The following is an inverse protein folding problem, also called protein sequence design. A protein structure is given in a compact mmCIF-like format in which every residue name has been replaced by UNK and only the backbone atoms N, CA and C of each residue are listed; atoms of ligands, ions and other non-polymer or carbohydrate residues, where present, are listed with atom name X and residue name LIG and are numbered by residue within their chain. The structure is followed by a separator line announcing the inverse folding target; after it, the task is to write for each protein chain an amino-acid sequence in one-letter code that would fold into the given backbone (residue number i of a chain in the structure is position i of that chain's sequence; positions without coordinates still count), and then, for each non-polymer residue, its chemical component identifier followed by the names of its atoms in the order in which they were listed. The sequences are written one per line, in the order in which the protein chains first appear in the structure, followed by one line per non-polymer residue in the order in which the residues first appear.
data_IF_732703842526
#
_entry.id   IF_732703842526
#
_cell.length_a   1.000
_cell.length_b   1.000
_cell.length_c   1.000
_cell.angle_alpha   90.00
_cell.angle_beta   90.00
_cell.angle_gamma   90.00
#
_symmetry.space_group_name_H-M   'P 1'
#
loop_
_entity.id
_entity.type
_entity.pdbx_description
1 polymer ?
#
# COMPACT_ATOMS: atom_id res chain seq x y z
N UNK A 1 -6.07 15.64 74.89
CA UNK A 1 -6.64 15.43 73.71
C UNK A 1 -6.15 16.47 73.31
N UNK A 2 -5.83 16.33 71.33
CA UNK A 2 -4.90 16.55 70.61
C UNK A 2 -5.70 16.93 69.79
N UNK A 3 -5.66 18.62 69.87
CA UNK A 3 -6.69 19.50 68.70
C UNK A 3 -5.95 19.12 67.43
N UNK A 4 -6.66 18.40 66.76
CA UNK A 4 -5.99 18.58 65.05
C UNK A 4 -6.66 19.49 64.53
N UNK A 5 -5.96 20.80 64.22
CA UNK A 5 -5.47 21.75 63.81
C UNK A 5 -6.60 21.50 62.23
N UNK A 6 -7.38 21.80 61.19
CA UNK A 6 -7.81 22.09 60.24
C UNK A 6 -7.67 23.28 59.69
N UNK A 7 -5.96 22.87 58.51
CA UNK A 7 -6.34 23.42 57.78
C UNK A 7 -7.26 23.92 56.82
N UNK A 8 -7.75 25.01 56.56
CA UNK A 8 -8.32 25.50 55.35
C UNK A 8 -7.71 25.33 53.70
N UNK A 9 -8.09 24.84 53.48
CA UNK A 9 -7.95 24.94 52.06
C UNK A 9 -7.76 26.49 51.67
N UNK A 10 -6.73 27.31 51.02
CA UNK A 10 -6.50 28.40 50.14
C UNK A 10 -6.82 28.41 49.01
N UNK A 11 -7.67 29.43 49.15
CA UNK A 11 -8.20 29.53 47.04
C UNK A 11 -6.97 30.01 46.48
N UNK A 12 -5.76 30.33 46.70
CA UNK A 12 -5.06 29.96 46.14
C UNK A 12 -4.19 28.60 45.81
N UNK A 13 -4.44 27.75 47.05
CA UNK A 13 -3.98 26.16 46.72
C UNK A 13 -4.84 25.84 45.58
N UNK A 14 -6.13 25.58 45.70
CA UNK A 14 -7.08 25.26 45.25
C UNK A 14 -7.16 25.75 43.49
N UNK A 15 -6.48 27.43 43.42
CA UNK A 15 -6.31 27.72 41.93
C UNK A 15 -4.93 27.30 41.47
N UNK A 16 -3.87 27.38 42.17
CA UNK A 16 -2.46 26.12 41.94
C UNK A 16 -3.03 24.32 41.42
N UNK A 17 -3.82 24.24 42.48
CA UNK A 17 -4.47 22.26 41.73
C UNK A 17 -5.07 22.30 40.35
N UNK A 18 -5.92 22.96 40.39
CA UNK A 18 -6.85 23.29 38.94
C UNK A 18 -5.67 23.60 38.02
N UNK A 19 -4.68 24.39 37.86
CA UNK A 19 -3.83 25.02 37.13
C UNK A 19 -3.53 23.46 36.47
N UNK A 20 -2.56 22.76 37.64
CA UNK A 20 -1.45 21.65 37.53
C UNK A 20 -2.51 20.87 36.83
N UNK A 21 -4.07 20.39 37.10
CA UNK A 21 -4.85 19.38 36.68
C UNK A 21 -5.21 20.07 35.55
N UNK A 22 -5.52 20.76 34.89
CA UNK A 22 -5.82 21.01 33.56
C UNK A 22 -4.98 20.73 32.63
N UNK A 23 -3.24 21.48 32.96
CA UNK A 23 -2.11 20.73 32.33
C UNK A 23 -1.79 19.60 31.57
N UNK A 24 -1.98 18.85 33.06
CA UNK A 24 -1.97 17.08 32.91
C UNK A 24 -2.80 16.76 31.72
N UNK A 25 -4.51 17.28 32.25
CA UNK A 25 -5.03 16.46 31.05
C UNK A 25 -4.44 17.10 29.84
N UNK A 26 -4.54 18.19 29.45
CA UNK A 26 -4.20 18.32 28.06
C UNK A 26 -3.06 17.81 27.71
N UNK A 27 -2.15 17.76 28.19
CA UNK A 27 -0.81 16.98 28.20
C UNK A 27 -0.88 15.49 27.70
N UNK A 28 -1.71 14.32 28.38
CA UNK A 28 -2.81 13.41 28.47
C UNK A 28 -3.27 13.17 26.82
N UNK A 29 -4.41 14.32 26.60
CA UNK A 29 -5.13 14.24 25.42
C UNK A 29 -4.40 14.56 24.15
N UNK A 30 -3.13 15.53 24.12
CA UNK A 30 -2.47 15.44 22.79
C UNK A 30 -1.39 14.24 22.68
N UNK A 31 -1.07 13.28 23.58
CA UNK A 31 -0.72 11.84 23.61
C UNK A 31 -1.34 10.97 22.94
N UNK A 32 -2.59 11.36 23.47
CA UNK A 32 -3.42 10.22 23.14
C UNK A 32 -3.89 10.45 21.26
N UNK A 33 -4.18 11.65 21.30
CA UNK A 33 -4.73 12.02 20.01
C UNK A 33 -3.28 11.63 18.73
N UNK A 34 -1.77 12.03 19.11
CA UNK A 34 -0.97 11.45 18.61
C UNK A 34 -1.00 9.88 18.21
N UNK A 35 -0.95 9.46 19.49
CA UNK A 35 -1.11 7.71 19.33
C UNK A 35 -2.60 7.31 18.12
N UNK A 36 -3.58 7.89 18.21
CA UNK A 36 -4.68 7.33 17.20
C UNK A 36 -3.91 7.62 15.93
N UNK A 37 -3.64 8.96 15.88
CA UNK A 37 -3.22 9.47 14.21
C UNK A 37 -1.65 8.72 14.03
N UNK A 38 -1.01 8.24 14.97
CA UNK A 38 0.07 7.34 14.31
C UNK A 38 -0.46 6.02 14.35
N UNK A 39 -1.34 5.19 14.95
CA UNK A 39 -1.75 4.07 14.93
C UNK A 39 -2.79 3.85 13.58
N UNK A 40 -3.54 4.97 13.03
CA UNK A 40 -4.20 5.10 11.61
C UNK A 40 -3.35 5.07 10.47
N UNK A 41 -2.11 5.67 10.20
CA UNK A 41 -1.21 5.73 9.56
C UNK A 41 -0.22 4.55 9.61
N UNK A 42 0.00 3.91 10.76
CA UNK A 42 0.96 2.79 10.77
C UNK A 42 -0.30 1.69 10.07
N UNK A 43 -1.44 1.70 9.99
CA UNK A 43 -2.74 0.54 10.00
C UNK A 43 -2.51 0.57 7.71
N UNK A 44 -2.63 1.70 7.52
CA UNK A 44 -2.61 2.22 6.25
C UNK A 44 -0.91 1.63 5.24
N UNK A 45 -0.01 1.89 5.76
CA UNK A 45 1.01 1.54 5.87
C UNK A 45 0.91 0.22 5.56
N UNK A 46 0.90 -0.13 6.48
CA UNK A 46 0.73 -1.99 6.48
C UNK A 46 -0.05 -2.07 5.46
N UNK A 47 -1.12 -2.36 5.50
CA UNK A 47 -2.06 -2.90 4.06
C UNK A 47 -1.46 -2.24 2.97
N UNK A 48 -0.92 -1.23 2.87
CA UNK A 48 -0.18 -0.92 1.56
C UNK A 48 1.04 -1.62 1.52
N UNK A 49 1.67 -2.26 2.35
CA UNK A 49 3.01 -2.54 1.96
C UNK A 49 2.61 -4.37 1.60
N UNK A 50 1.20 -4.96 2.31
CA UNK A 50 1.05 -6.31 1.80
C UNK A 50 0.45 -6.34 0.59
N UNK A 51 -0.52 -4.83 -0.32
CA UNK A 51 -0.99 -4.94 -1.35
C UNK A 51 0.29 -4.57 -2.27
N UNK A 52 1.43 -3.96 -2.24
CA UNK A 52 3.03 -3.89 -3.04
C UNK A 52 3.52 -5.48 -2.99
N UNK A 53 3.34 -5.86 -1.76
CA UNK A 53 3.93 -7.80 -1.81
C UNK A 53 3.65 -8.41 -2.44
N UNK A 54 1.79 -8.77 -2.34
CA UNK A 54 1.12 -9.01 -3.21
C UNK A 54 1.51 -9.21 -5.06
N UNK A 55 0.85 -7.42 -5.08
CA UNK A 55 1.78 -7.88 -6.79
C UNK A 55 2.42 -7.78 -7.27
N UNK A 56 4.02 -8.15 -6.01
CA UNK A 56 5.33 -8.53 -6.71
C UNK A 56 5.08 -10.34 -6.75
N UNK A 57 4.46 -10.70 -5.66
CA UNK A 57 4.68 -12.27 -5.28
C UNK A 57 3.97 -12.25 -7.03
N UNK A 58 2.73 -11.92 -7.40
CA UNK A 58 2.16 -12.65 -8.55
C UNK A 58 2.81 -12.44 -9.82
N UNK A 59 3.49 -11.27 -10.00
CA UNK A 59 4.78 -10.74 -10.89
C UNK A 59 5.53 -12.04 -10.97
N UNK A 60 5.94 -12.71 -9.95
CA UNK A 60 7.18 -13.40 -9.74
C UNK A 60 6.33 -15.22 -10.50
N UNK A 61 5.02 -14.57 -9.66
CA UNK A 61 4.62 -16.10 -10.12
C UNK A 61 4.14 -16.43 -11.76
N UNK A 62 3.79 -15.68 -12.12
CA UNK A 62 3.63 -15.24 -13.73
C UNK A 62 5.12 -15.44 -14.38
N UNK A 63 6.24 -14.84 -14.28
CA UNK A 63 7.59 -15.26 -14.39
C UNK A 63 7.50 -16.59 -14.10
N UNK A 64 7.30 -17.31 -13.12
CA UNK A 64 7.97 -18.62 -13.34
C UNK A 64 6.85 -19.61 -13.75
N UNK A 65 5.71 -19.28 -13.72
CA UNK A 65 4.63 -19.80 -14.56
C UNK A 65 4.97 -19.76 -16.47
N UNK A 66 5.66 -19.01 -16.50
CA UNK A 66 6.24 -18.76 -17.85
C UNK A 66 7.63 -19.95 -17.92
N UNK A 67 8.48 -19.82 -17.19
CA UNK A 67 9.64 -20.37 -17.16
C UNK A 67 9.36 -22.01 -17.08
N UNK A 68 8.44 -22.40 -16.10
CA UNK A 68 7.91 -23.69 -16.57
C UNK A 68 7.40 -24.33 -17.88
N UNK A 69 6.96 -23.35 -18.44
CA UNK A 69 6.27 -23.58 -19.52
C UNK A 69 7.29 -23.82 -20.68
N UNK A 70 8.07 -23.17 -20.60
CA UNK A 70 9.47 -23.38 -21.44
C UNK A 70 10.19 -24.90 -21.55
N UNK A 71 10.08 -25.10 -20.15
CA UNK A 71 10.67 -26.37 -19.63
C UNK A 71 10.14 -27.42 -20.24
N UNK A 72 8.65 -26.76 -20.21
CA UNK A 72 7.90 -28.00 -20.99
C UNK A 72 7.30 -28.20 -22.38
N UNK A 73 8.61 -27.52 -23.06
CA UNK A 73 8.70 -27.37 -24.67
C UNK A 73 7.75 -26.33 -25.16
N UNK A 74 7.17 -25.01 -24.69
CA UNK A 74 6.59 -24.31 -25.47
C UNK A 74 7.97 -22.84 -24.90
N UNK A 75 7.62 -22.28 -26.50
CA UNK A 75 8.53 -21.16 -27.28
C UNK A 75 7.72 -20.23 -26.33
N UNK A 76 7.86 -19.73 -25.07
CA UNK A 76 7.46 -18.91 -24.32
C UNK A 76 8.77 -18.05 -23.61
N UNK A 77 8.76 -16.80 -23.55
CA UNK A 77 9.62 -15.91 -22.89
C UNK A 77 9.13 -15.89 -21.59
N UNK A 78 10.28 -15.73 -20.47
CA UNK A 78 9.82 -15.15 -19.43
C UNK A 78 8.91 -14.26 -18.84
N UNK A 79 9.23 -13.24 -19.64
CA UNK A 79 8.08 -12.15 -19.70
C UNK A 79 6.70 -12.22 -20.44
N UNK A 80 6.47 -13.05 -20.82
CA UNK A 80 5.75 -13.34 -21.64
C UNK A 80 4.41 -12.46 -20.74
N UNK A 81 3.25 -11.78 -21.14
CA UNK A 81 2.09 -10.78 -20.53
C UNK A 81 2.54 -10.06 -19.71
N UNK A 82 3.90 -9.84 -19.39
CA UNK A 82 4.72 -8.90 -18.48
C UNK A 82 5.02 -7.90 -18.97
N UNK A 83 6.33 -7.76 -19.89
CA UNK A 83 6.49 -6.97 -20.77
C UNK A 83 7.65 -6.97 -21.93
N UNK A 84 7.47 -8.65 -22.55
CA UNK A 84 8.14 -9.00 -23.48
C UNK A 84 7.63 -8.42 -24.91
N UNK A 85 6.35 -8.11 -25.22
CA UNK A 85 5.93 -7.52 -26.54
C UNK A 85 5.73 -6.37 -26.13
N UNK A 86 5.51 -5.33 -27.11
CA UNK A 86 5.40 -3.80 -27.17
C UNK A 86 4.09 -3.96 -26.85
N UNK A 87 3.50 -4.28 -26.74
CA UNK A 87 1.70 -4.40 -26.82
C UNK A 87 1.34 -4.64 -25.24
N UNK A 88 2.19 -5.29 -24.16
CA UNK A 88 2.21 -6.27 -23.38
C UNK A 88 1.72 -5.05 -21.98
N UNK A 89 1.23 -5.51 -21.19
CA UNK A 89 0.50 -4.18 -20.39
C UNK A 89 1.17 -3.61 -19.45
N UNK A 90 2.45 -4.19 -18.84
CA UNK A 90 3.53 -3.38 -18.64
C UNK A 90 5.02 -3.29 -19.24
N UNK A 91 4.73 -3.64 -20.87
CA UNK A 91 5.89 -2.97 -21.63
C UNK A 91 6.89 -1.79 -21.55
N UNK A 92 8.05 -2.18 -20.76
CA UNK A 92 9.14 -1.11 -20.72
C UNK A 92 8.49 0.57 -21.27
N UNK A 93 8.53 1.07 -20.01
CA UNK A 93 8.38 2.36 -19.51
C UNK A 93 6.74 2.84 -19.18
N UNK A 94 5.97 1.38 -19.40
CA UNK A 94 4.49 2.01 -19.09
C UNK A 94 4.46 1.53 -17.39
N UNK A 95 3.21 2.38 -17.15
CA UNK A 95 2.43 2.07 -15.77
C UNK A 95 1.33 1.10 -16.03
N UNK A 96 1.31 -0.32 -14.88
CA UNK A 96 0.34 -1.16 -15.63
C UNK A 96 -0.22 -1.46 -13.80
N UNK A 97 -1.52 -2.19 -13.41
CA UNK A 97 -1.98 -1.93 -12.61
C UNK A 97 -2.15 -3.73 -12.58
N UNK A 98 -1.98 -5.04 -11.86
CA UNK A 98 -2.40 -6.20 -11.33
C UNK A 98 -3.81 -6.12 -10.88
N UNK A 99 -5.06 -6.77 -11.00
CA UNK A 99 -6.36 -7.27 -10.52
C UNK A 99 -6.26 -8.81 -10.26
N UNK A 100 -5.89 -9.39 -9.03
CA UNK A 100 -5.91 -10.92 -8.48
C UNK A 100 -7.80 -11.22 -8.35
N UNK A 101 -8.75 -10.07 -8.54
CA UNK A 101 -9.91 -10.78 -8.37
C UNK A 101 -10.18 -11.07 -9.75
N UNK A 102 -9.69 -10.38 -10.86
CA UNK A 102 -10.38 -10.17 -12.74
C UNK A 102 -10.00 -11.92 -12.65
N UNK A 103 -10.93 -11.97 -13.78
CA UNK A 103 -11.45 -13.36 -14.44
C UNK A 103 -10.16 -13.24 -15.85
N UNK A 104 -9.87 -14.07 -16.24
CA UNK A 104 -8.52 -14.53 -16.90
C UNK A 104 -8.50 -13.67 -18.19
N UNK A 105 -7.50 -12.89 -18.36
CA UNK A 105 -6.95 -11.58 -19.33
C UNK A 105 -7.09 -10.60 -18.94
N UNK A 106 -7.65 -9.94 -18.25
CA UNK A 106 -7.75 -8.51 -17.03
C UNK A 106 -7.04 -8.93 -15.83
N UNK A 107 -5.73 -9.39 -15.61
CA UNK A 107 -5.22 -9.99 -14.45
C UNK A 107 -4.02 -8.79 -14.44
N UNK A 108 -3.67 -8.07 -15.17
CA UNK A 108 -2.64 -6.93 -16.19
C UNK A 108 -3.66 -6.02 -16.94
N UNK A 109 -3.28 -5.17 -16.62
CA UNK A 109 -3.94 -3.87 -17.26
C UNK A 109 -2.82 -2.55 -17.53
N UNK A 110 -2.22 -2.25 -18.37
CA UNK A 110 -2.52 -1.14 -18.93
C UNK A 110 -3.20 0.24 -18.49
N UNK A 111 -2.31 1.18 -17.53
CA UNK A 111 -3.22 2.33 -16.81
C UNK A 111 -3.46 3.65 -17.80
N UNK A 112 -2.95 3.05 -18.98
CA UNK A 112 -3.05 4.27 -20.14
C UNK A 112 -2.08 5.09 -19.90
N UNK A 113 -0.92 5.47 -18.97
CA UNK A 113 0.02 6.05 -19.24
C UNK A 113 1.38 5.50 -18.52
N UNK A 114 2.38 6.37 -18.76
CA UNK A 114 3.82 6.33 -18.17
C UNK A 114 3.67 6.09 -16.73
N UNK A 115 3.12 6.70 -15.78
CA UNK A 115 3.13 7.55 -14.85
C UNK A 115 2.29 6.51 -13.28
N UNK A 116 2.82 6.50 -12.83
CA UNK A 116 2.61 5.18 -11.76
C UNK A 116 0.77 6.51 -11.04
N UNK A 117 1.05 7.60 -10.84
CA UNK A 117 -0.31 8.36 -10.35
C UNK A 117 -1.62 7.85 -10.89
N UNK A 118 -1.56 7.94 -12.45
CA UNK A 118 -2.42 7.91 -13.19
C UNK A 118 -3.27 6.35 -13.35
N UNK A 119 -2.25 5.53 -12.81
CA UNK A 119 -3.27 4.19 -12.41
C UNK A 119 -4.70 4.35 -11.69
N UNK A 120 -5.40 3.74 -12.34
CA UNK A 120 -7.29 3.96 -11.39
C UNK A 120 -7.02 3.67 -9.58
N UNK A 121 -7.82 4.07 -8.85
CA UNK A 121 -7.92 3.79 -7.31
C UNK A 121 -8.35 2.29 -7.00
N UNK A 122 -7.96 1.62 -6.28
CA UNK A 122 -7.81 -0.08 -6.32
C UNK A 122 -9.33 0.32 -5.30
N UNK A 123 -10.17 -0.55 -6.26
CA UNK A 123 -11.74 -0.44 -4.97
C UNK A 123 -11.50 -2.34 -4.01
N UNK A 124 -12.13 -1.69 -2.89
CA UNK A 124 -12.18 -2.75 -1.91
C UNK A 124 -13.61 -3.24 -1.83
N UNK A 125 -13.91 -5.06 -1.92
CA UNK A 125 -15.26 -4.97 -1.82
C UNK A 125 -15.45 -5.48 0.04
N UNK A 126 -17.12 -5.07 0.34
CA UNK A 126 -17.45 -4.79 1.62
C UNK A 126 -17.53 -5.82 1.97
N UNK A 127 -17.75 -6.76 1.70
CA UNK A 127 -17.82 -7.98 2.49
C UNK A 127 -17.08 -9.04 2.61
N UNK A 128 -15.63 -9.21 1.63
CA UNK A 128 -14.36 -9.88 1.29
C UNK A 128 -13.29 -9.25 1.85
N UNK A 129 -13.83 -8.00 2.28
CA UNK A 129 -12.49 -7.06 2.01
C UNK A 129 -11.15 -7.64 1.15
N UNK A 130 -11.37 -8.09 -0.01
CA UNK A 130 -10.63 -7.87 -1.02
C UNK A 130 -10.46 -6.79 -1.45
N UNK A 131 -9.05 -6.55 -2.55
CA UNK A 131 -8.62 -5.39 -3.41
C UNK A 131 -8.89 -5.62 -4.63
N UNK A 132 -8.97 -4.72 -5.61
CA UNK A 132 -9.13 -5.31 -6.86
C UNK A 132 -9.55 -3.98 -7.81
N UNK A 133 -10.49 -4.02 -9.27
CA UNK A 133 -10.57 -3.01 -9.66
C UNK A 133 -11.98 -3.55 -10.26
N UNK A 134 -12.86 -4.27 -9.59
CA UNK A 134 -14.26 -4.32 -10.42
C UNK A 134 -14.82 -3.37 -9.56
N UNK A 135 -16.32 -3.11 -10.57
CA UNK A 135 -16.87 -2.01 -10.77
C UNK A 135 -18.82 -2.64 -10.16
N UNK A 136 -18.24 -3.97 -9.66
CA UNK A 136 -19.36 -4.63 -8.86
C UNK A 136 -20.17 -3.81 -8.03
N UNK A 137 -21.49 -3.84 -7.57
CA UNK A 137 -22.32 -2.94 -6.64
C UNK A 137 -21.25 -3.45 -4.90
N UNK A 138 -20.81 -4.53 -4.72
CA UNK A 138 -20.21 -4.48 -3.45
C UNK A 138 -18.40 -3.92 -3.14
N UNK A 139 -17.75 -3.35 -4.57
CA UNK A 139 -16.87 -2.61 -4.63
C UNK A 139 -16.62 -1.55 -4.30
N UNK A 140 -16.60 -0.41 -3.25
CA UNK A 140 -15.93 0.82 -2.93
C UNK A 140 -14.82 1.58 -3.09
N UNK A 141 -14.97 2.21 -3.70
CA UNK A 141 -13.51 3.18 -3.94
C UNK A 141 -12.48 3.12 -2.27
N UNK A 142 -11.06 2.59 -2.46
CA UNK A 142 -10.47 2.46 -1.42
C UNK A 142 -9.48 3.91 -1.39
N UNK A 143 -9.16 4.35 -0.31
CA UNK A 143 -7.62 5.00 -0.39
C UNK A 143 -6.35 4.92 -1.26
N UNK A 144 -6.16 3.65 -1.75
CA UNK A 144 -5.12 2.91 -2.08
C UNK A 144 -5.03 3.13 -3.66
N UNK A 145 -3.88 3.57 -4.09
CA UNK A 145 -3.40 3.68 -5.58
C UNK A 145 -2.15 3.11 -5.57
N UNK A 146 -2.26 1.79 -6.56
CA UNK A 146 -0.62 1.02 -7.07
C UNK A 146 -1.01 0.77 -8.41
N UNK A 147 0.46 1.58 -8.90
CA UNK A 147 0.90 1.22 -9.86
C UNK A 147 2.55 0.51 -10.39
N UNK A 148 2.64 -0.46 -11.39
CA UNK A 148 3.90 -1.43 -11.16
C UNK A 148 4.45 -0.59 -12.65
N UNK A 149 5.73 -1.09 -12.45
CA UNK A 149 6.54 -0.48 -13.52
C UNK A 149 7.92 -1.55 -13.92
N UNK A 150 7.94 -1.78 -15.28
CA UNK A 150 9.27 -2.77 -15.73
C UNK A 150 10.08 -1.88 -16.01
N UNK A 151 11.68 -1.87 -15.62
CA UNK A 151 12.65 -1.28 -16.51
C UNK A 151 13.75 -2.82 -16.55
N UNK A 152 14.50 -2.71 -17.91
CA UNK A 152 15.06 -4.00 -18.12
C UNK A 152 16.57 -3.14 -17.72
N UNK A 153 17.55 -4.12 -17.18
CA UNK A 153 18.94 -3.65 -16.45
C UNK A 153 19.56 -4.25 -17.55
N UNK A 154 19.75 -5.62 -18.17
CA UNK A 154 20.48 -6.54 -18.81
C UNK A 154 19.46 -6.73 -20.02
N UNK A 155 20.24 -6.74 -21.36
CA UNK A 155 19.13 -7.43 -22.41
C UNK A 155 18.59 -9.00 -21.79
N UNK A 156 17.36 -8.96 -22.02
CA UNK A 156 16.98 -10.57 -22.04
C UNK A 156 17.16 -11.07 -20.59
N UNK A 157 17.82 -10.45 -19.69
CA UNK A 157 18.23 -11.50 -18.48
C UNK A 157 17.95 -10.65 -16.99
N UNK A 158 17.73 -9.73 -17.20
CA UNK A 158 17.82 -9.24 -15.97
C UNK A 158 16.36 -7.66 -16.13
N UNK A 159 15.85 -7.84 -15.21
CA UNK A 159 14.38 -6.43 -15.17
C UNK A 159 14.31 -6.05 -13.91
N UNK A 160 14.32 -5.16 -13.61
CA UNK A 160 13.84 -4.11 -12.38
C UNK A 160 12.65 -4.14 -12.27
N UNK A 161 11.91 -4.54 -11.54
CA UNK A 161 10.18 -4.45 -11.27
C UNK A 161 9.89 -3.48 -10.04
N UNK A 162 9.44 -2.16 -10.09
CA UNK A 162 9.37 -1.10 -9.09
C UNK A 162 7.66 -0.72 -9.36
N UNK A 163 7.02 -1.52 -7.62
CA UNK A 163 5.99 -0.89 -7.28
C UNK A 163 5.49 -0.17 -6.91
N UNK A 164 4.90 1.20 -7.12
CA UNK A 164 4.71 2.13 -6.46
C UNK A 164 3.45 1.88 -5.60
N UNK A 165 3.49 2.50 -3.99
CA UNK A 165 2.24 2.27 -3.42
C UNK A 165 1.51 3.58 -3.33
N UNK A 166 0.70 4.99 -3.36
CA UNK A 166 0.21 6.05 -2.72
C UNK A 166 -1.36 5.66 -2.20
N UNK A 167 -1.63 6.86 -1.38
CA UNK A 167 -2.62 6.58 -0.43
C UNK A 167 -2.66 8.32 0.12
N UNK A 168 -3.93 8.58 -0.13
CA UNK A 168 -4.63 9.64 0.98
C UNK A 168 -5.12 9.67 2.34
N UNK A 169 -4.43 9.90 3.22
CA UNK A 169 -4.82 10.05 4.81
C UNK A 169 -5.71 11.61 4.79
N UNK A 170 -6.29 11.64 6.05
CA UNK A 170 -6.41 12.65 6.68
C UNK A 170 -5.31 13.48 7.12
N UNK A 171 -4.35 12.74 7.13
CA UNK A 171 -3.26 13.95 7.39
C UNK A 171 -1.57 13.95 5.72
N UNK A 172 -2.22 13.70 5.09
CA UNK A 172 -1.90 13.93 3.93
C UNK A 172 -1.38 12.77 3.19
N UNK A 173 -0.95 12.95 1.44
CA UNK A 173 -0.47 11.81 0.60
C UNK A 173 0.68 11.42 1.14
N UNK A 174 0.81 10.09 1.45
CA UNK A 174 1.91 8.75 1.70
C UNK A 174 2.24 8.42 0.46
N UNK A 175 3.24 7.76 0.03
CA UNK A 175 3.62 7.41 -0.39
C UNK A 175 4.79 6.28 -0.59
N UNK A 176 5.29 5.00 -0.79
CA UNK A 176 6.61 4.44 -0.83
C UNK A 176 6.26 3.36 -2.15
N UNK A 177 8.02 3.01 -2.59
CA UNK A 177 8.18 1.86 -3.79
C UNK A 177 8.89 0.71 -2.63
N UNK A 178 8.05 -0.61 -3.43
CA UNK A 178 9.33 -1.25 -2.99
C UNK A 178 9.59 -2.16 -4.93
N UNK A 179 10.87 -2.26 -4.68
CA UNK A 179 11.74 -2.88 -6.09
C UNK A 179 12.47 -4.24 -5.67
N UNK A 180 12.21 -4.96 -6.93
CA UNK A 180 13.25 -6.12 -6.50
C UNK A 180 13.95 -6.50 -8.15
N UNK A 181 14.42 -7.05 -8.10
CA UNK A 181 15.43 -7.73 -9.47
C UNK A 181 14.87 -9.14 -9.57
N UNK A 182 14.49 -8.94 -10.89
CA UNK A 182 14.13 -10.47 -11.61
C UNK A 182 15.01 -11.04 -12.22
N UNK A 183 15.34 -12.20 -12.32
CA UNK A 183 16.14 -12.83 -13.40
C UNK A 183 15.69 -13.65 -14.00
N UNK A 184 16.11 -14.08 -15.82
CA UNK A 184 15.52 -14.73 -16.27
C UNK A 184 16.20 -16.09 -15.69
N UNK A 185 15.70 -17.54 -15.65
CA UNK A 185 15.49 -18.45 -15.12
C UNK A 185 15.11 -19.53 -15.86
N UNK A 186 14.93 -18.89 -17.23
CA UNK A 186 14.98 -20.65 -18.68
C UNK A 186 16.01 -20.55 -18.62
#
# INVERSE_FOLDING_TARGET
MQKIKQAGFTLVETLVAISILTLSIVATFTAVQNGIQNSTIAKDQTTAFYLAQEAMEFIKNKRDENALKSISGETNNWLTKLSFEPNDPCYFGRACRVDLTANNNDEIVYCGSNNFSDCPVLNQNTVTSLFGYSSDADWEPSIFKRGIKFREISSGTEVEVTIEMSWTSRWGTKSFQVTEILLNRQ
#
